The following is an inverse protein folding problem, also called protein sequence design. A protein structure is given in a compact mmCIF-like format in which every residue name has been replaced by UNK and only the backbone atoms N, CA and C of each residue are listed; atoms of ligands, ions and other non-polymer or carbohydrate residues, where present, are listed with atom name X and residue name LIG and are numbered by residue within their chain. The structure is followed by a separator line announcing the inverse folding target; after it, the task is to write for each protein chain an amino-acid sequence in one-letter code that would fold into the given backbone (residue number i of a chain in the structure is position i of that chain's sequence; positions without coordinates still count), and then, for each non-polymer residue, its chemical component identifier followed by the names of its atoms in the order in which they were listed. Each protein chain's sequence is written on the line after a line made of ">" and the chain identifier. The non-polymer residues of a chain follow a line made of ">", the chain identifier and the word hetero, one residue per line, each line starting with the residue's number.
data_IF_214359998972
#
_entry.id   IF_214359998972
#
_cell.length_a   1.000
_cell.length_b   1.000
_cell.length_c   1.000
_cell.angle_alpha   90.00
_cell.angle_beta   90.00
_cell.angle_gamma   90.00
#
_symmetry.space_group_name_H-M   'P 1'
#
loop_
_entity.id
_entity.type
_entity.pdbx_description
1 polymer ?
#
# COMPACT_ATOMS: atom_id res chain seq x y z
N UNK A 1 7.41 -11.32 35.18
CA UNK A 1 6.94 -12.20 33.81
C UNK A 1 8.00 -11.88 32.71
N UNK A 2 8.11 -10.85 32.13
CA UNK A 2 9.23 -10.75 31.14
C UNK A 2 10.56 -11.50 31.53
N UNK A 3 11.45 -11.09 32.51
CA UNK A 3 12.40 -11.50 32.80
C UNK A 3 12.63 -13.22 32.33
N UNK A 4 11.70 -13.69 33.09
CA UNK A 4 11.33 -15.40 32.85
C UNK A 4 11.39 -15.58 31.40
N UNK A 5 10.79 -15.04 30.77
CA UNK A 5 10.68 -15.69 29.48
C UNK A 5 12.02 -14.94 28.35
N UNK A 6 12.38 -14.29 28.73
CA UNK A 6 13.65 -13.76 28.74
C UNK A 6 14.88 -14.72 28.58
N UNK A 7 14.73 -15.59 29.94
CA UNK A 7 15.58 -16.71 30.32
C UNK A 7 15.33 -18.04 29.81
N UNK A 8 14.04 -18.10 29.19
CA UNK A 8 13.35 -19.44 28.90
C UNK A 8 13.89 -19.41 27.09
N UNK A 9 14.09 -17.68 26.41
CA UNK A 9 14.30 -17.60 25.30
C UNK A 9 15.85 -18.25 25.27
N UNK A 10 16.23 -17.48 26.04
CA UNK A 10 18.15 -17.92 25.65
C UNK A 10 18.32 -19.17 26.42
N UNK A 11 17.62 -20.15 27.09
CA UNK A 11 17.51 -21.57 27.22
C UNK A 11 17.36 -22.23 26.23
N UNK A 12 16.16 -21.72 25.64
CA UNK A 12 16.18 -22.61 24.12
C UNK A 12 16.94 -22.83 23.37
N UNK A 13 17.18 -21.43 23.20
CA UNK A 13 18.04 -20.84 22.07
C UNK A 13 19.04 -21.60 21.94
N UNK A 14 20.52 -21.57 23.19
CA UNK A 14 21.54 -22.30 23.86
C UNK A 14 21.28 -23.61 23.58
N UNK A 15 20.70 -23.77 24.32
CA UNK A 15 20.26 -25.63 24.05
C UNK A 15 20.41 -26.55 22.18
N UNK A 16 19.84 -25.05 21.87
CA UNK A 16 19.08 -25.73 20.11
C UNK A 16 20.57 -25.67 19.75
N UNK A 17 21.88 -24.69 19.54
CA UNK A 17 22.77 -24.43 19.20
C UNK A 17 23.60 -25.38 19.64
N UNK A 18 23.52 -25.56 21.28
CA UNK A 18 24.61 -26.40 21.52
C UNK A 18 24.39 -27.99 20.64
N UNK A 19 22.82 -28.26 20.82
CA UNK A 19 22.38 -29.68 19.90
C UNK A 19 23.20 -29.74 18.98
N UNK A 20 22.72 -28.63 17.96
CA UNK A 20 22.90 -28.66 16.71
C UNK A 20 24.91 -28.86 16.15
N UNK A 21 25.41 -28.07 17.06
CA UNK A 21 26.85 -28.26 17.07
C UNK A 21 27.50 -29.54 17.53
N UNK A 22 27.02 -30.21 18.66
CA UNK A 22 26.95 -31.50 19.00
C UNK A 22 26.73 -32.95 17.97
N UNK A 23 25.34 -32.59 16.93
CA UNK A 23 25.11 -33.68 16.00
C UNK A 23 25.12 -33.22 14.76
N UNK A 24 26.11 -32.61 14.59
CA UNK A 24 26.90 -32.18 13.21
C UNK A 24 27.36 -33.03 12.45
N UNK A 25 27.82 -34.17 12.78
CA UNK A 25 28.01 -35.51 12.07
C UNK A 25 29.26 -35.43 11.46
N UNK A 26 29.63 -35.62 9.82
CA UNK A 26 31.11 -34.58 9.40
C UNK A 26 31.15 -33.57 9.21
N UNK A 27 30.29 -32.40 9.81
CA UNK A 27 30.14 -30.89 9.19
C UNK A 27 31.44 -30.53 9.84
N UNK A 28 31.94 -29.75 9.01
CA UNK A 28 32.74 -28.38 9.91
C UNK A 28 32.33 -27.60 10.67
N UNK A 29 33.11 -27.30 11.82
CA UNK A 29 32.89 -27.17 13.31
C UNK A 29 32.21 -25.46 13.09
N UNK A 30 33.23 -24.73 11.81
CA UNK A 30 32.87 -23.64 11.22
C UNK A 30 31.01 -23.82 11.01
N UNK A 31 30.85 -24.28 10.07
CA UNK A 31 29.78 -24.22 9.40
C UNK A 31 28.04 -24.80 10.54
N UNK A 32 28.92 -25.44 10.99
CA UNK A 32 27.90 -26.25 12.46
C UNK A 32 27.41 -25.01 13.57
N UNK A 33 28.50 -24.41 14.19
CA UNK A 33 28.17 -23.10 14.84
C UNK A 33 27.53 -22.15 13.75
N UNK A 34 27.46 -21.78 12.85
CA UNK A 34 26.85 -20.62 11.86
C UNK A 34 25.54 -21.23 11.82
N UNK A 35 24.82 -22.31 11.61
CA UNK A 35 23.79 -22.94 11.64
C UNK A 35 22.90 -23.32 12.79
N UNK A 36 23.84 -23.43 13.46
CA UNK A 36 23.31 -23.88 15.20
C UNK A 36 22.65 -22.83 15.76
N UNK A 37 23.33 -21.50 15.96
CA UNK A 37 23.62 -20.15 16.24
C UNK A 37 21.69 -19.73 15.30
N UNK A 38 21.88 -19.40 14.15
CA UNK A 38 21.05 -19.08 13.40
C UNK A 38 19.63 -20.14 13.58
N UNK A 39 19.78 -21.41 13.22
CA UNK A 39 18.73 -22.33 13.68
C UNK A 39 17.89 -22.17 14.96
N UNK A 40 19.14 -21.93 15.87
CA UNK A 40 18.84 -21.83 17.37
C UNK A 40 17.28 -20.72 17.67
N UNK A 41 18.14 -19.63 16.73
CA UNK A 41 17.80 -18.40 17.39
C UNK A 41 16.40 -18.60 16.27
N UNK A 42 16.27 -19.04 15.33
CA UNK A 42 15.05 -19.06 14.31
C UNK A 42 13.60 -20.06 15.58
N UNK A 43 13.88 -20.90 16.36
CA UNK A 43 13.17 -22.09 16.76
C UNK A 43 13.00 -21.11 18.47
N UNK A 44 14.01 -20.42 18.89
CA UNK A 44 13.73 -19.54 20.12
C UNK A 44 12.49 -18.57 19.79
N UNK A 45 12.92 -17.68 18.50
CA UNK A 45 12.00 -16.88 18.29
C UNK A 45 10.01 -17.60 18.11
N UNK A 46 10.26 -18.89 17.19
CA UNK A 46 8.67 -19.21 18.02
C UNK A 46 8.35 -19.85 18.88
N UNK A 47 9.18 -20.25 19.71
CA UNK A 47 8.87 -20.76 20.90
C UNK A 47 8.56 -19.45 21.82
N UNK A 48 9.03 -18.22 21.47
CA UNK A 48 8.65 -16.80 22.12
C UNK A 48 7.17 -16.34 21.98
N UNK A 49 6.90 -16.64 20.59
CA UNK A 49 5.81 -16.16 19.96
C UNK A 49 4.88 -16.87 20.44
N UNK A 50 4.79 -18.78 20.57
CA UNK A 50 4.35 -19.47 21.74
C UNK A 50 3.78 -19.21 22.84
N UNK A 51 4.82 -18.62 23.36
CA UNK A 51 4.78 -18.21 25.15
C UNK A 51 4.02 -16.46 25.05
N UNK A 52 3.78 -15.77 24.65
CA UNK A 52 3.40 -14.48 24.33
C UNK A 52 2.10 -15.09 24.43
N UNK A 53 1.40 -15.56 23.14
CA UNK A 53 -0.01 -16.18 23.13
C UNK A 53 -0.49 -16.89 23.77
N UNK A 54 0.09 -17.86 24.70
CA UNK A 54 -0.52 -18.12 25.82
C UNK A 54 -0.44 -17.58 26.70
N UNK A 55 0.36 -16.44 27.62
CA UNK A 55 -0.32 -15.69 28.26
C UNK A 55 -0.07 -14.28 27.99
N UNK A 56 -1.34 -13.63 27.46
CA UNK A 56 -1.22 -11.94 26.99
C UNK A 56 -0.83 -11.25 28.55
N UNK A 57 0.37 -10.29 28.28
CA UNK A 57 0.23 -9.23 29.33
C UNK A 57 -0.46 -8.66 29.18
N UNK A 58 -1.12 -8.30 30.47
CA UNK A 58 -2.28 -6.94 30.05
C UNK A 58 -1.45 -5.46 30.68
N UNK A 59 -1.10 -4.75 29.49
CA UNK A 59 -0.85 -3.46 29.84
C UNK A 59 -2.38 -2.60 29.56
N UNK A 60 -2.97 -1.91 30.62
CA UNK A 60 -3.41 -0.92 30.30
C UNK A 60 -3.01 0.09 30.08
N UNK A 61 -3.86 0.82 28.59
CA UNK A 61 -3.50 1.78 28.30
C UNK A 61 -4.42 2.85 29.11
N UNK A 62 -3.59 3.67 29.91
CA UNK A 62 -3.97 5.13 30.60
C UNK A 62 -4.12 5.85 29.52
N UNK A 63 -5.21 6.51 29.86
CA UNK A 63 -6.18 7.53 29.21
C UNK A 63 -5.50 8.57 29.85
N UNK A 64 -4.61 9.57 28.86
CA UNK A 64 -4.87 11.32 28.82
C UNK A 64 -5.67 11.47 28.18
N UNK A 65 -6.52 12.30 28.96
CA UNK A 65 -7.74 12.78 28.97
C UNK A 65 -7.09 14.65 28.74
N UNK A 66 -7.63 15.00 27.62
CA UNK A 66 -7.14 16.50 27.61
C UNK A 66 -8.94 17.22 26.89
N UNK A 67 -9.68 17.67 27.80
CA UNK A 67 -10.73 18.69 27.58
C UNK A 67 -10.26 20.01 26.84
N UNK A 68 -11.06 20.19 25.91
CA UNK A 68 -12.34 20.80 25.83
C UNK A 68 -12.55 22.15 24.20
N UNK A 69 -13.11 21.70 23.97
CA UNK A 69 -13.98 23.43 23.20
C UNK A 69 -14.87 22.28 22.23
N UNK A 70 -16.14 21.93 22.65
CA UNK A 70 -17.39 22.03 21.60
C UNK A 70 -17.62 23.40 21.54
N UNK A 71 -18.19 23.48 20.29
CA UNK A 71 -19.69 23.98 19.99
C UNK A 71 -20.46 23.38 19.36
N UNK A 72 -21.38 22.62 19.84
CA UNK A 72 -23.11 22.22 19.77
C UNK A 72 -23.59 22.75 18.60
N UNK A 73 -24.55 22.08 17.23
CA UNK A 73 -25.66 22.59 16.70
C UNK A 73 -25.29 22.77 15.39
N UNK A 74 -26.05 22.20 14.44
CA UNK A 74 -27.59 21.47 14.59
C UNK A 74 -27.20 20.26 13.30
N UNK A 75 -27.65 19.41 13.48
CA UNK A 75 -28.76 18.14 12.61
C UNK A 75 -29.29 19.73 11.16
N UNK A 76 -29.14 18.98 9.80
CA UNK A 76 -30.94 18.78 9.53
C UNK A 76 -30.61 17.36 9.03
N UNK A 77 -31.35 16.11 9.15
CA UNK A 77 -32.73 16.18 8.72
C UNK A 77 -32.58 15.16 7.16
N UNK A 78 -32.30 13.88 7.30
CA UNK A 78 -32.64 13.27 5.96
C UNK A 78 -33.82 13.81 5.48
N UNK A 79 -34.01 13.91 4.13
CA UNK A 79 -34.94 13.47 2.83
C UNK A 79 -34.95 14.59 1.68
N UNK A 80 -34.52 14.47 0.82
CA UNK A 80 -35.44 14.21 -0.53
C UNK A 80 -34.64 13.31 -1.89
N UNK A 81 -34.65 12.38 -2.25
CA UNK A 81 -34.96 11.68 -3.18
C UNK A 81 -34.92 12.82 -4.49
N UNK A 82 -33.53 12.38 -5.35
CA UNK A 82 -33.49 12.95 -6.12
C UNK A 82 -33.60 12.09 -7.68
N UNK A 83 -34.02 11.85 -8.16
CA UNK A 83 -33.97 10.58 -9.05
C UNK A 83 -32.27 11.01 -10.32
N UNK A 84 -31.48 10.11 -10.53
CA UNK A 84 -30.05 10.44 -10.87
C UNK A 84 -30.47 11.50 -12.66
N UNK A 85 -30.27 12.88 -12.30
CA UNK A 85 -30.27 13.66 -13.67
C UNK A 85 -28.76 12.70 -14.46
N UNK A 86 -29.04 12.21 -15.42
CA UNK A 86 -28.06 11.50 -16.35
C UNK A 86 -26.80 12.14 -16.84
N UNK A 87 -25.98 12.43 -16.57
CA UNK A 87 -24.46 12.96 -16.59
C UNK A 87 -24.49 13.39 -18.42
N UNK A 88 -25.75 13.80 -19.01
CA UNK A 88 -25.57 13.85 -20.48
C UNK A 88 -24.44 14.67 -21.25
N UNK A 89 -23.86 15.60 -20.27
CA UNK A 89 -23.12 16.61 -21.26
C UNK A 89 -21.43 16.28 -20.09
N UNK A 90 -20.90 15.35 -19.61
CA UNK A 90 -19.87 14.73 -19.78
C UNK A 90 -18.93 14.88 -20.95
N UNK A 91 -18.06 15.72 -21.46
CA UNK A 91 -17.29 15.06 -23.05
C UNK A 91 -17.27 13.60 -22.68
N UNK A 92 -16.70 12.84 -23.86
CA UNK A 92 -16.66 11.25 -23.96
C UNK A 92 -15.36 11.34 -23.79
N UNK A 93 -14.43 10.58 -22.58
CA UNK A 93 -13.32 10.54 -22.47
C UNK A 93 -12.71 9.35 -23.37
N UNK A 94 -12.52 9.35 -24.82
CA UNK A 94 -12.18 7.87 -25.53
C UNK A 94 -10.66 8.08 -24.69
N UNK A 95 -10.72 6.81 -23.97
CA UNK A 95 -9.25 6.57 -23.88
C UNK A 95 -8.35 6.08 -25.05
N UNK A 96 -7.20 7.09 -25.07
CA UNK A 96 -6.64 6.71 -26.06
C UNK A 96 -6.37 5.03 -26.58
N UNK A 97 -6.62 4.70 -27.59
CA UNK A 97 -6.49 3.16 -27.49
C UNK A 97 -4.50 2.89 -27.37
N UNK A 98 -4.60 1.51 -27.25
CA UNK A 98 -3.06 1.10 -27.50
C UNK A 98 -2.60 1.31 -28.90
N UNK A 99 -1.66 2.17 -29.21
CA UNK A 99 -0.71 2.49 -30.57
C UNK A 99 0.48 1.81 -30.54
N UNK A 100 0.98 1.06 -31.16
CA UNK A 100 2.06 0.48 -31.33
C UNK A 100 3.70 1.23 -32.10
N UNK A 101 2.80 2.38 -32.53
CA UNK A 101 3.80 3.38 -32.64
C UNK A 101 4.53 4.38 -31.72
N UNK A 102 6.00 4.03 -31.56
CA UNK A 102 6.58 4.68 -30.29
C UNK A 102 6.22 6.30 -30.18
N UNK A 103 5.78 6.47 -29.07
CA UNK A 103 5.46 7.80 -28.32
C UNK A 103 6.34 8.43 -28.90
N UNK A 104 5.90 9.64 -29.39
CA UNK A 104 6.54 11.36 -29.87
C UNK A 104 7.45 11.34 -28.54
N UNK A 105 8.80 12.20 -29.42
CA UNK A 105 9.76 12.47 -28.47
C UNK A 105 9.55 13.31 -27.16
N UNK A 106 8.29 13.89 -27.75
CA UNK A 106 7.76 15.34 -26.76
C UNK A 106 6.91 15.09 -25.58
N UNK A 107 6.09 13.58 -25.88
CA UNK A 107 6.20 12.53 -24.66
C UNK A 107 7.12 12.10 -23.51
N UNK A 108 6.19 12.43 -22.53
CA UNK A 108 6.94 11.17 -20.86
C UNK A 108 6.63 10.26 -20.95
N UNK A 109 5.18 9.53 -21.79
CA UNK A 109 4.43 8.20 -21.54
C UNK A 109 5.52 6.81 -22.19
N UNK A 110 5.32 6.30 -21.74
CA UNK A 110 5.79 5.08 -22.38
C UNK A 110 4.94 4.47 -24.13
N UNK A 111 5.56 3.98 -25.17
CA UNK A 111 4.80 3.50 -26.40
C UNK A 111 4.18 2.12 -25.33
N UNK A 112 2.58 2.20 -25.90
CA UNK A 112 1.78 0.82 -25.46
C UNK A 112 1.58 1.14 -23.71
N UNK A 113 1.85 1.83 -23.19
CA UNK A 113 1.82 2.18 -21.57
C UNK A 113 0.10 1.48 -21.00
N UNK A 114 -0.69 1.21 -22.08
CA UNK A 114 -2.29 0.93 -21.20
C UNK A 114 -1.80 -0.81 -21.87
N UNK A 115 -1.35 -1.41 -22.66
CA UNK A 115 -1.01 -2.30 -22.24
C UNK A 115 -0.65 -3.25 -21.64
N UNK A 116 1.05 -2.18 -20.82
CA UNK A 116 2.01 -2.72 -20.17
C UNK A 116 1.63 -2.51 -18.91
N UNK A 117 0.53 -1.61 -18.16
CA UNK A 117 0.16 -1.16 -16.81
C UNK A 117 0.26 -2.83 -16.06
N UNK A 118 0.32 -2.98 -15.16
CA UNK A 118 0.03 -4.05 -14.45
C UNK A 118 -1.67 -4.19 -14.13
N UNK A 119 -2.09 -5.05 -14.46
CA UNK A 119 -3.71 -5.51 -13.84
C UNK A 119 -3.85 -5.21 -12.64
N UNK A 120 -3.33 -5.61 -11.74
CA UNK A 120 -3.16 -5.71 -9.67
C UNK A 120 -1.79 -5.57 -9.44
N UNK A 121 -1.63 -4.83 -8.33
CA UNK A 121 -0.51 -4.81 -7.48
C UNK A 121 -0.93 -5.28 -5.93
N UNK A 122 -0.07 -6.06 -5.48
CA UNK A 122 0.02 -6.22 -3.67
C UNK A 122 -0.07 -4.82 -3.35
N UNK A 123 -0.31 -4.70 -2.00
CA UNK A 123 -0.18 -3.45 -1.13
C UNK A 123 1.24 -3.81 -0.73
N UNK A 124 1.76 -5.00 -0.27
CA UNK A 124 3.24 -5.27 -0.37
C UNK A 124 4.10 -4.76 -1.03
N UNK A 125 4.00 -4.91 -2.28
CA UNK A 125 5.00 -4.50 -3.34
C UNK A 125 5.71 -3.13 -3.17
N UNK A 126 3.85 -2.20 -2.78
CA UNK A 126 3.84 -0.66 -2.83
C UNK A 126 4.76 -0.16 -1.31
N UNK A 127 5.02 -1.19 -0.55
CA UNK A 127 5.50 -1.22 0.77
C UNK A 127 6.66 -1.18 1.02
N UNK A 128 7.05 -1.73 0.10
CA UNK A 128 9.04 -2.37 -0.19
C UNK A 128 9.42 -1.43 -1.18
N UNK A 129 8.68 -0.72 -2.03
CA UNK A 129 9.16 0.06 -2.27
C UNK A 129 9.18 1.86 -1.78
N UNK A 130 8.76 1.98 -1.08
CA UNK A 130 8.41 3.18 -0.56
C UNK A 130 9.82 3.13 0.99
N UNK A 131 9.85 4.83 1.09
CA UNK A 131 10.82 4.60 1.95
C UNK A 131 10.39 4.48 3.32
N UNK A 132 11.43 4.81 4.51
CA UNK A 132 11.16 4.39 6.03
C UNK A 132 9.97 5.02 6.24
N UNK A 133 9.56 6.32 6.16
CA UNK A 133 8.46 6.74 6.50
C UNK A 133 7.22 6.53 5.39
N UNK A 134 7.67 6.40 4.67
CA UNK A 134 6.33 5.93 3.60
C UNK A 134 5.85 4.72 4.29
N UNK A 135 6.38 3.86 4.28
CA UNK A 135 6.18 2.45 4.68
C UNK A 135 5.60 2.57 5.94
N UNK A 136 6.24 3.10 6.98
CA UNK A 136 5.60 3.21 8.59
C UNK A 136 4.07 4.01 8.45
N UNK A 137 4.01 4.94 7.27
CA UNK A 137 2.38 5.48 7.40
C UNK A 137 1.54 4.75 6.28
N UNK A 138 1.97 4.37 5.38
CA UNK A 138 1.11 3.34 4.24
C UNK A 138 1.29 1.98 5.65
N UNK A 139 1.91 1.36 6.38
CA UNK A 139 1.47 0.22 7.21
C UNK A 139 0.46 0.68 7.98
N UNK A 140 0.41 2.04 8.87
CA UNK A 140 -0.10 2.20 9.82
C UNK A 140 -1.68 2.37 9.10
N UNK A 141 -1.59 3.48 7.63
CA UNK A 141 -2.83 3.30 7.25
C UNK A 141 -3.32 2.10 6.59
N UNK A 142 -3.03 0.94 6.28
CA UNK A 142 -3.20 0.11 5.79
C UNK A 142 -3.94 -1.04 7.08
N UNK A 143 -3.27 -1.01 8.24
CA UNK A 143 -3.67 -1.38 9.72
C UNK A 143 -4.77 -0.94 10.11
N UNK A 144 -4.81 0.35 10.16
CA UNK A 144 -6.45 1.22 10.12
C UNK A 144 -7.42 0.61 9.71
N UNK A 145 -7.67 0.07 8.15
CA UNK A 145 -8.75 0.10 7.47
C UNK A 145 -8.18 -1.82 7.21
N UNK A 146 -7.84 -2.35 7.80
CA UNK A 146 -8.15 -3.94 7.69
C UNK A 146 -8.77 -4.72 8.00
N UNK A 147 -9.86 -4.39 9.49
CA UNK A 147 -10.79 -4.32 10.24
C UNK A 147 -12.29 -4.26 10.07
N UNK A 148 -12.16 -3.44 9.14
CA UNK A 148 -13.52 -2.76 8.89
C UNK A 148 -13.68 -2.96 7.35
N UNK A 149 -13.90 -3.75 6.97
CA UNK A 149 -14.44 -4.31 5.15
C UNK A 149 -15.56 -3.22 4.58
N UNK A 150 -16.56 -1.90 5.58
CA UNK A 150 -16.65 -0.89 4.90
C UNK A 150 -15.74 0.32 4.92
N UNK A 151 -14.80 0.29 5.64
CA UNK A 151 -14.46 1.90 5.85
C UNK A 151 -13.67 2.33 4.85
N UNK A 152 -13.75 3.38 4.39
CA UNK A 152 -13.54 4.33 3.51
C UNK A 152 -12.07 4.15 4.05
N UNK A 153 -11.62 3.49 2.36
CA UNK A 153 -10.28 3.07 2.31
C UNK A 153 -9.47 4.24 0.94
N UNK A 154 -10.50 5.61 0.55
CA UNK A 154 -9.80 6.42 -0.32
C UNK A 154 -8.47 6.89 -0.31
N UNK A 155 -8.08 7.19 0.94
CA UNK A 155 -6.52 7.56 1.30
C UNK A 155 -5.25 6.29 0.42
N UNK A 156 -5.77 5.16 1.18
CA UNK A 156 -5.16 3.65 0.42
C UNK A 156 -5.48 3.50 -0.85
N UNK A 157 -6.67 4.00 -1.92
CA UNK A 157 -6.61 3.48 -2.49
C UNK A 157 -5.96 4.92 -3.75
N UNK A 158 -5.87 5.75 -2.99
CA UNK A 158 -4.83 7.16 -3.53
C UNK A 158 -3.55 6.52 -3.43
N UNK A 159 -3.20 6.26 -2.56
CA UNK A 159 -1.52 6.13 -2.84
C UNK A 159 -0.86 4.74 -3.75
N UNK A 160 -1.96 3.39 -4.02
CA UNK A 160 -2.15 2.55 -4.72
C UNK A 160 -1.99 3.20 -6.31
N UNK A 161 -2.35 4.30 -6.52
CA UNK A 161 -2.89 4.94 -7.59
C UNK A 161 -1.53 5.33 -8.34
N UNK A 162 -0.46 5.97 -7.41
CA UNK A 162 0.88 6.45 -7.78
C UNK A 162 1.29 5.14 -8.63
N UNK A 163 2.03 4.31 -8.28
CA UNK A 163 2.47 3.20 -8.64
C UNK A 163 2.22 2.92 -9.86
N UNK A 164 0.96 2.92 -10.26
CA UNK A 164 0.39 2.96 -11.81
C UNK A 164 0.64 3.68 -12.69
N UNK A 165 -0.19 5.17 -12.34
CA UNK A 165 0.51 5.89 -13.02
C UNK A 165 1.68 5.96 -13.34
N UNK A 166 3.03 5.96 -12.26
CA UNK A 166 3.94 5.99 -12.49
C UNK A 166 4.86 5.33 -13.58
N UNK A 167 3.88 3.68 -13.74
CA UNK A 167 4.80 2.71 -14.35
C UNK A 167 4.05 3.21 -15.66
N UNK A 168 3.70 3.87 -16.23
CA UNK A 168 3.10 4.57 -18.00
C UNK A 168 4.33 5.86 -18.13
N UNK A 169 5.23 5.57 -17.14
CA UNK A 169 6.05 7.08 -17.79
C UNK A 169 7.68 6.20 -17.99
N UNK A 170 8.29 6.82 -18.46
CA UNK A 170 9.36 7.02 -19.38
C UNK A 170 10.64 6.96 -18.32
N UNK A 171 10.04 8.06 -17.34
CA UNK A 171 11.25 8.17 -16.44
C UNK A 171 10.49 8.53 -15.13
N UNK A 172 10.17 7.47 -14.43
CA UNK A 172 9.03 7.14 -13.05
C UNK A 172 9.56 8.20 -12.34
N UNK A 173 10.63 8.00 -12.01
CA UNK A 173 11.52 9.21 -10.59
C UNK A 173 11.73 10.24 -10.88
N UNK A 174 10.85 10.74 -12.25
CA UNK A 174 10.74 12.48 -12.94
C UNK A 174 9.12 12.60 -12.38
N UNK A 175 8.57 11.87 -12.10
CA UNK A 175 6.84 11.92 -11.64
C UNK A 175 6.40 13.21 -10.23
N UNK A 176 5.58 14.08 -10.76
CA UNK A 176 5.53 15.21 -9.41
C UNK A 176 4.03 15.20 -9.59
N UNK A 177 3.39 14.41 -8.68
CA UNK A 177 1.88 14.65 -8.50
C UNK A 177 1.53 15.80 -8.04
N UNK A 178 0.68 16.59 -8.17
CA UNK A 178 -0.15 18.03 -7.71
C UNK A 178 -0.81 17.74 -6.40
N UNK A 179 -0.37 18.55 -5.48
CA UNK A 179 -1.01 18.35 -3.86
C UNK A 179 -2.51 17.60 -3.70
N UNK A 180 -2.68 16.31 -2.68
CA UNK A 180 -3.27 15.67 -2.63
C UNK A 180 -4.60 16.63 -2.55
N UNK A 181 -4.33 18.14 -1.85
CA UNK A 181 -5.27 19.34 -1.67
C UNK A 181 -6.37 19.20 -2.72
N UNK A 182 -6.10 19.16 -4.21
CA UNK A 182 -6.79 18.98 -5.17
C UNK A 182 -7.00 17.85 -5.89
N UNK A 183 -7.12 16.82 -5.11
CA UNK A 183 -7.44 15.25 -4.89
C UNK A 183 -9.22 15.16 -5.17
N UNK A 184 -9.93 14.94 -6.49
CA UNK A 184 -11.33 15.11 -6.35
C UNK A 184 -11.14 13.26 -6.12
N UNK A 185 -12.02 12.85 -5.01
CA UNK A 185 -12.38 10.78 -5.49
C UNK A 185 -13.84 10.59 -5.32
N UNK A 186 -13.83 9.43 -6.28
CA UNK A 186 -15.48 9.37 -5.80
C UNK A 186 -15.49 7.72 -5.70
N UNK A 187 -16.53 7.82 -5.01
CA UNK A 187 -16.60 6.43 -4.18
C UNK A 187 -17.85 5.51 -5.05
N UNK A 188 -17.72 4.03 -5.76
CA UNK A 188 -19.10 4.02 -6.11
C UNK A 188 -19.18 2.58 -5.76
N UNK A 189 -20.27 2.11 -4.98
CA UNK A 189 -21.00 0.95 -4.70
C UNK A 189 -19.45 -0.14 -3.96
N UNK A 190 -19.04 -1.09 -4.53
CA UNK A 190 -18.43 -2.22 -4.31
C UNK A 190 -17.11 -1.25 -3.68
N UNK A 191 -17.08 -0.36 -3.30
CA UNK A 191 -15.49 0.32 -2.86
C UNK A 191 -14.24 0.39 -4.04
N UNK A 192 -15.25 1.05 -5.52
CA UNK A 192 -14.55 1.17 -6.71
C UNK A 192 -14.18 2.68 -6.17
N UNK A 193 -13.07 3.12 -5.88
CA UNK A 193 -12.41 4.28 -5.80
C UNK A 193 -11.77 5.45 -7.27
N UNK A 194 -12.61 5.89 -7.52
CA UNK A 194 -11.90 6.71 -8.79
C UNK A 194 -11.48 8.36 -8.71
N UNK A 195 -10.09 8.48 -8.65
CA UNK A 195 -9.54 9.52 -8.84
C UNK A 195 -9.18 11.07 -10.07
N UNK A 196 -9.26 11.72 -9.74
CA UNK A 196 -8.71 13.15 -10.54
C UNK A 196 -8.18 13.18 -10.02
N UNK A 197 -6.41 13.79 -11.28
CA UNK A 197 -5.40 14.61 -10.31
C UNK A 197 -4.34 15.07 -11.47
N UNK A 198 -3.66 15.57 -11.45
CA UNK A 198 -2.60 15.84 -12.67
C UNK A 198 -1.27 15.44 -11.82
N UNK A 199 -0.14 15.13 -13.15
CA UNK A 199 1.26 14.38 -12.62
C UNK A 199 1.98 15.34 -14.04
N UNK A 200 3.07 15.58 -13.44
CA UNK A 200 4.47 16.43 -14.16
C UNK A 200 5.14 14.98 -14.48
N UNK A 201 5.77 15.14 -15.76
CA UNK A 201 7.04 13.99 -15.68
C UNK A 201 7.93 15.00 -16.95
N UNK A 202 8.78 14.05 -16.75
CA UNK A 202 9.72 14.74 -18.28
C UNK A 202 9.82 13.35 -18.87
N UNK A 203 9.91 14.55 -20.54
CA UNK A 203 9.75 13.65 -21.36
C UNK A 203 11.35 13.16 -22.02
N UNK A 204 11.54 12.80 -23.04
CA UNK A 204 12.98 12.33 -23.76
C UNK A 204 14.31 13.58 -24.26
N UNK A 205 13.61 15.35 -24.52
CA UNK A 205 14.25 16.02 -24.63
C UNK A 205 14.34 16.59 -23.28
N UNK A 206 14.12 16.59 -22.31
CA UNK A 206 14.27 16.95 -21.05
C UNK A 206 13.37 17.89 -20.55
N UNK A 207 12.06 18.53 -21.55
CA UNK A 207 10.71 19.15 -20.98
C UNK A 207 10.26 18.38 -20.01
N UNK A 208 9.35 19.11 -19.23
CA UNK A 208 8.57 18.95 -17.96
C UNK A 208 7.13 18.71 -18.81
N UNK A 209 6.26 17.57 -18.80
CA UNK A 209 4.78 17.78 -19.57
C UNK A 209 3.93 17.69 -18.31
N UNK A 210 3.36 18.39 -18.44
CA UNK A 210 2.03 17.80 -17.35
C UNK A 210 0.85 17.32 -18.18
N UNK A 211 0.62 16.16 -17.15
CA UNK A 211 -0.49 14.90 -17.44
C UNK A 211 -1.90 14.97 -16.74
N UNK A 212 -3.15 15.23 -17.30
CA UNK A 212 -4.31 14.69 -16.12
C UNK A 212 -4.45 13.14 -16.23
N UNK A 213 -4.66 12.40 -15.16
CA UNK A 213 -5.18 11.50 -14.90
C UNK A 213 -6.33 11.00 -13.95
N UNK A 214 -7.01 10.41 -14.85
CA UNK A 214 -8.10 9.26 -13.99
C UNK A 214 -7.79 8.08 -13.59
N UNK A 215 -7.46 7.50 -12.66
CA UNK A 215 -7.53 6.18 -12.15
C UNK A 215 -8.14 5.94 -11.11
N UNK A 216 -8.69 4.65 -11.75
CA UNK A 216 -9.75 3.58 -10.60
C UNK A 216 -9.69 2.56 -10.17
N UNK A 217 -9.95 1.89 -9.29
CA UNK A 217 -8.94 0.94 -8.61
C UNK A 217 -9.96 0.19 -7.49
N UNK A 218 -9.72 -0.79 -7.23
CA UNK A 218 -10.50 -1.72 -6.05
C UNK A 218 -9.52 -2.55 -5.34
N UNK A 219 -10.04 -2.62 -4.04
CA UNK A 219 -9.07 -3.49 -3.27
C UNK A 219 -9.90 -5.17 -3.75
N UNK A 220 -9.23 -6.14 -3.92
CA UNK A 220 -9.57 -7.36 -3.96
C UNK A 220 -10.31 -8.16 -3.19
N UNK A 221 -11.10 -8.79 -2.86
CA UNK A 221 -11.37 -9.84 -1.67
C UNK A 221 -10.57 -10.40 -1.10
N UNK A 222 -10.13 -10.17 0.29
CA UNK A 222 -8.70 -10.65 1.31
C UNK A 222 -9.10 -12.27 0.84
N UNK A 223 -8.26 -13.24 0.96
CA UNK A 223 -8.69 -14.43 1.21
C UNK A 223 -7.25 -14.97 2.22
N UNK A 224 -7.82 -15.15 3.68
CA UNK A 224 -6.91 -15.60 4.56
C UNK A 224 -5.88 -14.59 5.21
N UNK A 225 -4.65 -14.70 5.49
CA UNK A 225 -3.78 -13.70 5.65
C UNK A 225 -2.93 -13.05 4.90
N UNK A 226 -3.46 -13.19 3.63
CA UNK A 226 -2.61 -12.42 2.31
C UNK A 226 -2.54 -10.67 2.22
N UNK A 227 -1.81 -10.52 1.82
CA UNK A 227 -1.70 -8.69 1.75
C UNK A 227 -3.05 -8.33 0.91
N UNK A 228 -3.08 -7.29 0.74
CA UNK A 228 -4.15 -6.63 0.15
C UNK A 228 -3.72 -6.38 -1.20
N UNK A 229 -4.83 -7.19 -2.23
CA UNK A 229 -4.30 -7.06 -3.45
C UNK A 229 -5.20 -5.82 -3.84
N UNK A 230 -4.58 -4.57 -5.04
CA UNK A 230 -5.65 -3.43 -5.77
C UNK A 230 -5.38 -3.96 -7.07
N UNK A 231 -6.77 -4.00 -7.70
CA UNK A 231 -6.96 -4.21 -9.36
C UNK A 231 -6.98 -2.96 -9.69
N UNK A 232 -6.33 -2.41 -10.58
CA UNK A 232 -6.52 -1.47 -11.33
C UNK A 232 -7.66 -2.02 -12.41
N UNK A 233 -8.83 -0.80 -12.68
CA UNK A 233 -9.74 -0.90 -13.60
C UNK A 233 -9.71 0.10 -14.34
N UNK A 234 -9.70 0.90 -14.23
CA UNK A 234 -9.31 1.84 -15.57
C UNK A 234 -7.63 3.05 -15.21
N UNK A 235 -7.37 3.24 -16.24
CA UNK A 235 -6.34 4.14 -16.21
C UNK A 235 -6.06 4.95 -17.40
N UNK A 236 -6.99 6.47 -17.45
CA UNK A 236 -6.51 7.63 -18.34
C UNK A 236 -5.60 8.26 -18.53
N UNK A 237 -4.82 8.88 -19.21
CA UNK A 237 -3.56 10.02 -19.29
C UNK A 237 -4.11 10.68 -20.33
N UNK A 238 -4.15 12.05 -19.95
CA UNK A 238 -4.30 13.15 -21.17
C UNK A 238 -3.01 13.94 -20.87
N UNK A 239 -2.76 14.60 -22.08
CA UNK A 239 -1.55 15.42 -22.28
C UNK A 239 -2.49 16.72 -21.89
N UNK A 240 -2.22 17.70 -20.81
CA UNK A 240 -2.64 18.88 -20.26
C UNK A 240 -2.12 20.05 -21.76
N UNK A 241 -2.94 20.53 -22.36
CA UNK A 241 -3.06 21.61 -23.22
C UNK A 241 -2.86 22.37 -22.23
N UNK A 242 -0.96 23.05 -22.99
CA UNK A 242 -0.34 24.23 -22.46
C UNK A 242 -0.97 25.44 -22.56
#
# INVERSE_FOLDING_TARGET
>A
MEFLRFLAFVAAWGFMWRWVVKNRGSWNVFYSNIVGAAGGFIVAMVVLSITLSLFPSSHDYETVQTQEAEPTSLLPEAESVTPPAALKDAPVFAAIEPDDKPSPADSALLPNYASRAPKSMALQTVLDQSDDQGRKALAALSKKFRSDAQADKSMLAYVMCSPFVTGTLRFPASARFADSKSLVSHRFKDQVYTFSNTVIARNMTGDDVTYRFDCSVQEQPRVDATPAEWRLLDLKLQKADS
#
